data_IF_177053120656
#
_entry.id   IF_177053120656
#
_cell.length_a   1.000
_cell.length_b   1.000
_cell.length_c   1.000
_cell.angle_alpha   90.00
_cell.angle_beta   90.00
_cell.angle_gamma   90.00
#
_symmetry.space_group_name_H-M   'P 1'
#
loop_
_entity.id
_entity.type
_entity.pdbx_description
1 polymer ?
#
# COMPACT_ATOMS: atom_id res chain seq x y z
N UNK A 1 27.41 -22.16 0.49
CA UNK A 1 26.20 -21.46 1.15
C UNK A 1 26.14 -20.11 1.42
N UNK A 2 25.95 -19.56 1.12
CA UNK A 2 25.40 -17.86 0.35
C UNK A 2 25.11 -17.52 2.12
N UNK A 3 26.11 -16.89 2.98
CA UNK A 3 25.47 -16.00 3.89
C UNK A 3 24.63 -14.85 4.13
N UNK A 4 23.54 -14.52 3.76
CA UNK A 4 22.58 -13.28 3.47
C UNK A 4 21.94 -12.90 5.10
N UNK A 5 22.10 -11.67 5.25
CA UNK A 5 21.79 -10.57 6.46
C UNK A 5 20.13 -10.35 5.64
N UNK A 6 19.17 -10.29 6.47
CA UNK A 6 18.32 -9.68 6.32
C UNK A 6 17.99 -8.49 6.89
N UNK A 7 17.88 -7.13 6.19
CA UNK A 7 17.58 -5.71 7.05
C UNK A 7 16.39 -5.53 6.98
N UNK A 8 15.79 -5.66 6.41
CA UNK A 8 14.26 -5.09 5.72
C UNK A 8 13.22 -6.17 5.33
N UNK A 9 12.24 -5.77 5.41
CA UNK A 9 11.14 -6.23 4.81
C UNK A 9 9.94 -5.33 4.21
N UNK A 10 9.38 -5.23 3.22
CA UNK A 10 8.42 -4.39 2.93
C UNK A 10 7.70 -5.01 1.80
N UNK A 11 6.67 -4.17 1.23
CA UNK A 11 5.78 -4.71 0.25
C UNK A 11 6.74 -3.67 -0.89
N UNK A 12 6.19 -4.58 -2.00
CA UNK A 12 6.88 -3.76 -3.37
C UNK A 12 5.95 -2.24 -3.47
N UNK A 13 4.71 -1.89 -3.05
CA UNK A 13 4.38 -0.46 -3.48
C UNK A 13 5.62 0.17 -2.52
N UNK A 14 5.83 0.14 -1.19
CA UNK A 14 6.95 0.80 -0.78
C UNK A 14 8.42 0.59 -1.40
N UNK A 15 9.08 -0.38 -1.57
CA UNK A 15 9.96 -0.38 -2.24
C UNK A 15 9.92 0.76 -3.19
N UNK A 16 8.89 0.52 -4.06
CA UNK A 16 8.52 1.81 -5.45
C UNK A 16 8.71 3.15 -4.89
N UNK A 17 7.94 3.42 -3.84
CA UNK A 17 7.86 5.07 -3.62
C UNK A 17 9.30 4.74 -2.83
N UNK A 18 10.22 3.88 -1.95
CA UNK A 18 11.00 4.55 -1.86
C UNK A 18 11.96 4.88 -2.71
N UNK A 19 12.35 4.43 -3.71
CA UNK A 19 13.11 4.32 -4.87
C UNK A 19 12.86 5.64 -5.56
N UNK A 20 11.05 5.96 -5.90
CA UNK A 20 11.32 7.19 -6.71
C UNK A 20 11.89 8.10 -5.58
N UNK A 21 11.46 8.16 -4.28
CA UNK A 21 11.64 9.10 -3.31
C UNK A 21 13.13 9.61 -3.35
N UNK A 22 13.67 8.58 -3.50
CA UNK A 22 15.39 8.66 -3.09
C UNK A 22 15.80 9.44 -4.50
N UNK A 23 14.84 8.93 -5.91
CA UNK A 23 14.93 9.48 -7.43
C UNK A 23 14.71 10.97 -7.48
N UNK A 24 13.50 11.56 -6.93
CA UNK A 24 12.86 12.57 -7.45
C UNK A 24 12.79 13.11 -6.47
N UNK A 25 12.75 12.98 -4.87
CA UNK A 25 12.63 14.06 -3.82
C UNK A 25 11.12 13.94 -3.14
N UNK A 26 11.23 14.06 -2.08
CA UNK A 26 10.59 14.47 -1.40
C UNK A 26 9.08 14.50 -1.54
N UNK A 27 8.53 15.04 -2.89
CA UNK A 27 7.14 15.01 -3.62
C UNK A 27 7.09 13.90 -3.80
N UNK A 28 7.51 12.78 -4.21
CA UNK A 28 7.19 11.56 -4.38
C UNK A 28 6.12 11.08 -3.34
N UNK A 29 4.95 10.53 -3.04
CA UNK A 29 4.15 10.61 -1.80
C UNK A 29 3.43 9.59 -2.12
N UNK A 30 3.01 9.06 -2.81
CA UNK A 30 2.29 7.90 -3.46
C UNK A 30 3.60 6.98 -4.10
N UNK A 31 3.16 5.50 -4.17
CA UNK A 31 3.93 3.98 -4.53
C UNK A 31 2.95 3.19 -5.21
N UNK A 32 2.79 3.58 -6.15
CA UNK A 32 1.61 2.58 -7.36
C UNK A 32 2.31 1.63 -7.84
N UNK A 33 1.43 0.38 -7.90
CA UNK A 33 1.86 -0.59 -8.77
C UNK A 33 0.28 -1.20 -9.51
N UNK A 34 0.67 -1.37 -10.58
CA UNK A 34 0.21 -2.04 -11.44
C UNK A 34 0.61 -2.78 -12.58
N UNK A 35 0.20 -3.94 -12.64
CA UNK A 35 0.60 -5.26 -13.36
C UNK A 35 -0.39 -6.80 -12.88
N UNK A 36 -0.34 -7.73 -12.89
CA UNK A 36 -1.06 -8.77 -12.25
C UNK A 36 -1.54 -8.57 -11.34
N UNK A 37 -1.19 -7.70 -10.46
CA UNK A 37 -2.42 -7.25 -9.04
C UNK A 37 -2.12 -5.60 -9.40
N UNK A 38 -2.78 -4.59 -8.63
CA UNK A 38 -2.92 -3.44 -8.56
C UNK A 38 -3.23 -3.34 -6.81
N UNK A 39 -1.86 -2.69 -6.46
CA UNK A 39 -1.68 -2.01 -4.67
C UNK A 39 -1.21 -0.59 -5.02
N UNK A 40 -0.95 0.22 -3.76
CA UNK A 40 -0.90 1.03 -3.56
C UNK A 40 -0.10 1.57 -2.53
N UNK A 41 0.87 2.74 -1.96
CA UNK A 41 1.14 2.78 -0.67
C UNK A 41 0.90 4.46 -0.63
N UNK A 42 1.31 5.01 0.29
CA UNK A 42 1.94 6.14 0.44
C UNK A 42 2.19 6.80 1.93
N UNK A 43 2.25 7.77 1.78
CA UNK A 43 3.39 8.68 2.77
C UNK A 43 1.80 9.46 4.21
N UNK A 44 1.69 8.41 4.94
CA UNK A 44 1.09 9.56 5.88
C UNK A 44 1.53 10.08 7.40
N UNK A 45 1.26 11.29 7.38
CA UNK A 45 1.49 11.77 8.79
C UNK A 45 1.40 10.61 10.42
N UNK A 46 2.03 10.74 11.05
CA UNK A 46 2.10 9.42 11.96
C UNK A 46 1.31 9.75 12.83
N UNK A 47 0.91 11.12 13.33
CA UNK A 47 -0.16 11.57 14.05
C UNK A 47 -1.63 11.31 13.60
N UNK A 48 -2.07 11.19 12.53
CA UNK A 48 -3.36 10.48 12.03
C UNK A 48 -3.53 9.17 11.82
N UNK A 49 -2.48 8.53 12.35
CA UNK A 49 -2.57 7.09 12.41
C UNK A 49 -2.93 6.54 13.56
N UNK A 50 -4.38 6.09 13.66
CA UNK A 50 -5.01 5.70 14.92
C UNK A 50 -4.61 4.54 15.45
N UNK A 51 -4.71 3.84 14.49
CA UNK A 51 -4.21 2.20 15.05
C UNK A 51 -3.31 1.72 15.46
N UNK A 52 -2.26 3.07 15.11
CA UNK A 52 -0.75 2.81 15.64
C UNK A 52 -0.35 3.33 17.13
N UNK A 53 0.21 3.00 17.85
CA UNK A 53 0.56 4.03 19.21
C UNK A 53 1.71 3.89 18.69
N UNK A 54 2.47 5.45 17.95
CA UNK A 54 4.06 5.77 17.26
C UNK A 54 4.28 6.04 18.76
N UNK A 55 4.08 6.00 20.12
CA UNK A 55 4.65 7.09 21.60
C UNK A 55 4.66 5.49 21.98
N UNK A 56 4.08 4.17 22.37
CA UNK A 56 4.24 3.41 22.63
C UNK A 56 5.69 2.50 22.09
N UNK A 57 5.37 2.67 20.87
CA UNK A 57 6.44 2.12 20.05
C UNK A 57 7.91 2.71 19.99
N UNK A 58 8.33 4.08 20.83
CA UNK A 58 9.14 4.93 20.55
C UNK A 58 9.52 5.58 19.02
N UNK A 59 8.70 5.25 18.29
CA UNK A 59 8.97 5.74 16.89
C UNK A 59 8.70 7.48 16.90
N UNK A 60 9.46 8.16 15.87
CA UNK A 60 9.81 9.27 16.05
C UNK A 60 9.54 10.52 14.98
N UNK A 61 8.97 9.71 13.89
CA UNK A 61 9.39 10.19 12.56
C UNK A 61 7.87 10.83 12.45
N UNK A 62 7.75 11.92 12.31
CA UNK A 62 6.49 12.67 11.14
C UNK A 62 5.71 11.80 10.94
N UNK A 63 5.95 10.96 9.91
CA UNK A 63 5.73 10.52 8.57
C UNK A 63 6.14 8.24 8.73
N UNK A 64 4.63 7.78 8.19
CA UNK A 64 5.14 6.76 8.26
C UNK A 64 4.45 6.32 6.55
N UNK A 65 4.58 5.28 6.16
CA UNK A 65 4.42 4.72 5.09
C UNK A 65 3.54 3.63 5.33
N UNK A 66 1.92 3.91 4.59
CA UNK A 66 0.94 3.02 4.79
C UNK A 66 0.86 2.17 3.84
N UNK A 67 0.95 1.07 3.79
CA UNK A 67 0.24 0.28 2.57
C UNK A 67 -1.34 0.11 2.47
N UNK A 68 -2.04 0.85 1.25
CA UNK A 68 -3.52 0.53 1.21
C UNK A 68 -4.25 -0.70 1.39
N UNK A 69 -3.67 -1.88 0.85
CA UNK A 69 -3.85 -3.37 0.16
C UNK A 69 -5.71 -2.89 -0.27
N UNK A 70 -5.25 -1.50 -1.22
CA UNK A 70 -6.55 -1.76 -2.12
C UNK A 70 -7.69 -2.02 -2.92
N UNK A 71 -6.58 -3.11 -3.35
CA UNK A 71 -7.31 -4.17 -4.49
C UNK A 71 -8.81 -4.93 -3.72
N UNK A 72 -9.39 -4.96 -2.43
CA UNK A 72 -9.94 -5.34 -1.71
C UNK A 72 -11.30 -4.39 -1.49
N UNK A 73 -10.85 -3.26 -2.39
CA UNK A 73 -12.14 -1.60 -1.78
C UNK A 73 -13.25 -1.97 -2.42
N UNK A 74 -14.18 -1.56 -1.97
CA UNK A 74 -15.61 -1.74 -2.32
C UNK A 74 -16.07 -3.38 -2.69
N UNK A 75 -15.04 -4.35 -2.28
CA UNK A 75 -15.85 -5.52 -2.29
C UNK A 75 -16.96 -5.80 -1.42
N UNK A 76 -17.25 -5.15 -0.01
CA UNK A 76 -18.12 -5.67 0.71
C UNK A 76 -19.60 -4.78 0.17
N UNK A 77 -19.30 -3.31 -0.47
CA UNK A 77 -20.10 -2.45 -0.54
C UNK A 77 -20.38 -1.90 -2.00
N UNK A 78 -21.31 -2.88 -3.18
CA UNK A 78 -21.37 -2.58 -4.37
C UNK A 78 -21.74 -1.24 -4.63
N UNK A 79 -22.29 -0.51 -3.78
CA UNK A 79 -22.64 0.73 -4.65
C UNK A 79 -21.79 1.50 -4.65
N UNK A 80 -20.34 1.48 -4.30
CA UNK A 80 -19.22 2.41 -4.49
C UNK A 80 -18.44 2.06 -5.50
N UNK A 81 -18.77 0.89 -6.50
CA UNK A 81 -17.35 0.94 -7.50
C UNK A 81 -19.08 0.37 -8.30
N UNK A 82 -19.02 1.14 -9.67
CA UNK A 82 -19.97 0.64 -10.59
C UNK A 82 -19.12 -0.48 -11.71
N UNK A 83 -20.40 -1.19 -11.73
CA UNK A 83 -19.91 -2.90 -12.10
C UNK A 83 -20.67 -3.32 -13.06
N UNK A 84 -20.51 -3.29 -14.62
CA UNK A 84 -21.19 -3.54 -15.77
C UNK A 84 -21.87 -5.23 -15.54
N UNK A 85 -22.83 -5.64 -15.97
CA UNK A 85 -23.05 -7.27 -16.20
C UNK A 85 -21.58 -8.19 -16.16
N UNK A 86 -20.54 -7.76 -17.12
CA UNK A 86 -19.30 -8.62 -17.81
C UNK A 86 -18.53 -8.76 -16.52
N UNK A 87 -18.34 -7.54 -15.69
CA UNK A 87 -17.41 -7.47 -14.35
C UNK A 87 -17.87 -8.64 -13.42
N UNK A 88 -18.96 -8.45 -12.95
CA UNK A 88 -19.83 -9.25 -12.35
C UNK A 88 -19.98 -10.92 -13.02
N UNK A 89 -20.32 -10.89 -13.86
CA UNK A 89 -19.72 -12.32 -14.40
C UNK A 89 -18.32 -13.11 -14.21
N UNK A 90 -17.31 -12.10 -14.36
CA UNK A 90 -15.93 -12.67 -14.08
C UNK A 90 -15.52 -12.72 -12.26
N UNK A 91 -15.97 -12.08 -11.73
CA UNK A 91 -15.94 -11.93 -10.02
C UNK A 91 -16.67 -13.69 -9.70
N UNK A 92 -17.84 -13.82 -10.29
CA UNK A 92 -18.56 -15.24 -9.73
C UNK A 92 -17.17 -16.54 -10.72
N UNK A 93 -16.59 -16.23 -11.64
CA UNK A 93 -16.22 -17.26 -12.16
C UNK A 93 -14.48 -17.56 -11.65
N UNK A 94 -14.17 -16.60 -10.44
CA UNK A 94 -12.54 -16.19 -9.84
C UNK A 94 -12.92 -16.96 -8.48
N UNK A 95 -14.36 -17.33 -8.04
CA UNK A 95 -14.35 -17.83 -6.56
C UNK A 95 -14.23 -19.52 -6.90
#
# INVERSE_FOLDING_TARGET
STKAQIKAVMNDTVGQLAAAGHKYGPECTIGVVIGYGCNSSYLEKTSRITKFDAKAKGYKHPNMVVVTEWEEFGSKHPPIIERDAHYRSLDILSQ
#
